data_IF_764725674204
#
_entry.id   IF_764725674204
#
_cell.length_a   1.000
_cell.length_b   1.000
_cell.length_c   1.000
_cell.angle_alpha   90.00
_cell.angle_beta   90.00
_cell.angle_gamma   90.00
#
_symmetry.space_group_name_H-M   'P 1'
#
loop_
_entity.id
_entity.type
_entity.pdbx_description
1 polymer ?
#
# COMPACT_ATOMS: atom_id res chain seq x y z
N UNK A 1 -14.74 12.29 -11.45
CA UNK A 1 -13.03 12.13 -11.40
C UNK A 1 -12.75 10.75 -12.00
N UNK A 2 -11.79 11.11 -13.57
CA UNK A 2 -12.08 10.05 -14.28
C UNK A 2 -11.16 8.90 -13.14
N UNK A 3 -11.93 7.82 -13.17
CA UNK A 3 -10.95 6.72 -12.32
C UNK A 3 -10.84 5.36 -13.06
N UNK A 4 -10.28 6.09 -14.53
CA UNK A 4 -9.59 5.14 -15.63
C UNK A 4 -8.34 5.12 -15.96
N UNK A 5 -7.43 5.44 -14.43
CA UNK A 5 -6.12 5.60 -15.01
C UNK A 5 -6.07 4.02 -14.64
N UNK A 6 -5.41 3.21 -15.76
CA UNK A 6 -4.55 1.99 -15.91
C UNK A 6 -3.66 1.97 -14.43
N UNK A 7 -4.04 0.34 -13.65
CA UNK A 7 -2.54 0.73 -12.21
C UNK A 7 -1.61 0.38 -12.75
N UNK A 8 -1.41 -0.13 -13.63
CA UNK A 8 0.86 -0.31 -14.51
C UNK A 8 1.00 1.49 -14.71
N UNK A 9 0.15 2.86 -14.37
CA UNK A 9 0.37 4.12 -14.50
C UNK A 9 0.52 4.50 -13.03
N UNK A 10 0.00 3.61 -11.93
CA UNK A 10 0.34 3.91 -10.12
C UNK A 10 1.87 4.12 -9.95
N UNK A 11 2.14 5.17 -9.68
CA UNK A 11 3.72 5.15 -9.10
C UNK A 11 3.29 4.43 -7.45
N UNK A 12 2.63 5.29 -6.67
CA UNK A 12 2.24 5.26 -5.37
C UNK A 12 0.70 4.85 -4.92
N UNK A 13 0.19 4.18 -3.86
CA UNK A 13 -0.82 4.23 -3.62
C UNK A 13 -0.89 5.06 -1.98
N UNK A 14 -1.58 5.74 -1.67
CA UNK A 14 -1.74 6.43 -0.51
C UNK A 14 -2.93 5.21 0.66
N UNK A 15 -2.40 4.62 1.75
CA UNK A 15 -3.49 3.57 2.43
C UNK A 15 -3.48 4.50 3.66
N UNK A 16 -4.63 5.11 4.22
CA UNK A 16 -4.76 5.42 5.46
C UNK A 16 -5.59 4.33 6.49
N UNK A 17 -4.45 3.67 7.81
CA UNK A 17 -4.80 2.47 7.86
C UNK A 17 -4.98 3.05 9.35
N UNK A 18 -6.52 2.51 10.40
CA UNK A 18 -6.34 2.84 11.08
C UNK A 18 -6.03 1.47 12.17
N UNK A 19 -5.40 2.05 12.79
CA UNK A 19 -4.81 0.92 14.51
C UNK A 19 -5.85 0.76 15.12
N UNK A 20 -7.35 -0.27 15.05
CA UNK A 20 -7.62 -0.94 15.86
C UNK A 20 -8.30 -0.05 17.00
N UNK A 21 -8.39 1.09 17.02
CA UNK A 21 -9.43 1.94 18.00
C UNK A 21 -8.77 2.71 19.09
N UNK A 22 -7.88 2.63 18.37
CA UNK A 22 -6.91 4.05 19.32
C UNK A 22 -7.31 5.07 17.77
N UNK A 23 -7.60 6.63 18.08
CA UNK A 23 -7.74 7.63 17.33
C UNK A 23 -6.25 8.01 16.50
N UNK A 24 -5.77 7.05 15.97
CA UNK A 24 -4.45 6.79 15.46
C UNK A 24 -4.67 6.25 14.15
N UNK A 25 -4.25 6.81 13.44
CA UNK A 25 -4.11 6.62 11.75
C UNK A 25 -2.59 6.38 11.49
N UNK A 26 -2.48 5.61 10.66
CA UNK A 26 -0.87 5.64 10.19
C UNK A 26 -1.19 5.77 8.77
N UNK A 27 -0.04 6.13 7.93
CA UNK A 27 -0.45 6.63 6.67
C UNK A 27 0.83 5.61 5.50
N UNK A 28 0.41 4.27 5.41
CA UNK A 28 1.09 3.36 4.57
C UNK A 28 1.26 4.04 2.97
N UNK A 29 2.41 4.19 2.12
CA UNK A 29 2.14 4.63 1.03
C UNK A 29 3.32 3.29 0.28
N UNK A 30 2.13 2.69 -0.76
CA UNK A 30 2.99 1.69 -1.39
C UNK A 30 3.35 1.80 -2.81
N UNK A 31 5.06 1.84 -2.98
CA UNK A 31 5.49 2.69 -4.30
C UNK A 31 5.68 1.22 -4.63
N UNK A 32 4.78 1.03 -6.05
CA UNK A 32 4.63 -0.17 -6.66
C UNK A 32 5.45 -0.37 -7.45
N UNK A 33 6.23 0.93 -7.98
CA UNK A 33 7.51 0.24 -8.82
C UNK A 33 8.96 -0.09 -8.17
N UNK A 34 8.87 0.49 -6.57
CA UNK A 34 10.11 -0.15 -5.86
C UNK A 34 9.66 -1.70 -5.19
N UNK A 35 7.97 -2.03 -5.81
CA UNK A 35 7.80 -3.18 -4.67
C UNK A 35 8.15 -2.81 -3.14
N UNK A 36 7.64 -1.49 -2.62
CA UNK A 36 7.91 -1.49 -1.15
C UNK A 36 6.92 -0.95 -0.70
N UNK A 37 6.60 -0.84 0.58
CA UNK A 37 5.72 -0.27 1.36
C UNK A 37 6.50 0.76 2.46
N UNK A 38 6.21 1.68 2.75
CA UNK A 38 6.49 2.96 3.40
C UNK A 38 5.42 3.33 4.40
N UNK A 39 5.94 3.37 5.68
CA UNK A 39 4.38 3.40 6.45
C UNK A 39 5.65 4.80 7.33
N UNK A 40 4.34 5.72 7.57
CA UNK A 40 4.42 7.23 8.71
C UNK A 40 3.39 6.80 9.38
N UNK A 41 3.93 7.14 10.68
CA UNK A 41 3.12 7.27 11.64
C UNK A 41 3.82 8.03 12.01
N UNK A 42 2.48 9.44 12.70
CA UNK A 42 2.44 10.82 12.80
C UNK A 42 2.66 10.76 14.46
N UNK A 43 2.67 9.41 15.70
CA UNK A 43 3.15 9.08 16.94
C UNK A 43 4.53 8.61 16.83
N UNK A 44 5.56 9.48 17.26
CA UNK A 44 7.11 8.72 17.27
C UNK A 44 6.81 7.74 18.33
N UNK A 45 6.15 7.16 18.39
CA UNK A 45 6.17 6.09 19.26
C UNK A 45 7.02 4.71 18.26
N UNK A 46 7.78 4.18 19.09
CA UNK A 46 8.16 2.60 19.26
C UNK A 46 7.22 1.96 18.72
N UNK A 47 7.55 0.96 17.47
CA UNK A 47 6.86 -0.04 16.65
C UNK A 47 5.45 -0.28 17.46
N UNK A 48 4.44 0.26 16.74
CA UNK A 48 3.31 -0.02 17.07
C UNK A 48 3.14 -1.32 16.83
N UNK A 49 2.68 -1.94 17.50
CA UNK A 49 2.49 -3.47 17.08
C UNK A 49 0.80 -3.50 16.46
N UNK A 50 0.01 -2.88 16.84
CA UNK A 50 -0.97 -2.80 16.06
C UNK A 50 -1.07 -2.90 14.83
N UNK A 51 -0.48 -0.98 14.79
CA UNK A 51 0.02 -0.95 13.04
C UNK A 51 0.39 -1.52 11.90
N UNK A 52 2.19 -2.47 12.76
CA UNK A 52 2.66 -3.68 12.00
C UNK A 52 1.76 -5.04 11.71
N UNK A 53 0.45 -5.41 12.28
CA UNK A 53 -0.50 -6.67 12.50
C UNK A 53 -1.28 -5.97 11.34
N UNK A 54 -2.00 -4.57 10.88
CA UNK A 54 -2.45 -3.98 10.23
C UNK A 54 -1.55 -3.78 8.77
N UNK A 55 -0.52 -3.52 8.82
CA UNK A 55 0.07 -3.42 7.65
C UNK A 55 1.40 -4.98 7.02
N UNK A 56 0.85 -5.88 7.69
CA UNK A 56 1.33 -7.33 7.40
C UNK A 56 0.29 -7.94 7.11
N UNK A 57 -0.95 -7.52 7.22
CA UNK A 57 -2.41 -8.36 6.35
C UNK A 57 -2.50 -7.51 4.91
N UNK A 58 -2.64 -5.98 4.91
CA UNK A 58 -1.71 -5.18 3.72
C UNK A 58 -0.87 -6.23 2.77
N UNK A 59 0.35 -6.61 3.34
CA UNK A 59 1.49 -6.64 2.93
C UNK A 59 1.21 -8.04 2.53
N UNK A 60 0.22 -8.90 2.79
CA UNK A 60 0.06 -10.22 2.49
C UNK A 60 -1.00 -10.47 1.41
N UNK A 61 -2.06 -8.73 1.09
CA UNK A 61 -3.21 -8.91 0.30
C UNK A 61 -2.28 -8.60 -0.94
N UNK A 62 -1.32 -7.47 -1.06
CA UNK A 62 -0.93 -6.86 -1.97
C UNK A 62 -0.27 -7.80 -3.36
N UNK A 63 0.53 -8.77 -3.12
CA UNK A 63 0.70 -9.23 -4.36
C UNK A 63 -0.45 -10.07 -5.29
N UNK A 64 -1.40 -10.40 -4.36
CA UNK A 64 -2.46 -10.90 -5.22
C UNK A 64 -3.35 -9.73 -5.87
N UNK A 65 -3.55 -8.86 -5.31
CA UNK A 65 -4.57 -7.63 -5.71
C UNK A 65 -3.95 -7.39 -7.11
N UNK A 66 -2.37 -7.15 -6.91
CA UNK A 66 -1.68 -6.48 -7.75
C UNK A 66 -1.27 -8.02 -9.49
N UNK A 67 -1.50 -8.69 -9.18
CA UNK A 67 -1.94 -10.07 -9.59
C UNK A 67 -3.37 -10.05 -10.70
N UNK A 68 -4.23 -9.76 -9.81
CA UNK A 68 -5.58 -10.20 -10.47
C UNK A 68 -5.69 -8.78 -11.21
N UNK A 69 -5.07 -7.96 -10.81
CA UNK A 69 -5.38 -6.36 -11.63
C UNK A 69 -4.22 -6.27 -13.18
N UNK A 70 -3.62 -7.51 -13.42
CA UNK A 70 -2.51 -7.66 -14.10
C UNK A 70 -1.57 -6.18 -14.26
N UNK A 71 -1.04 -5.88 -13.54
CA UNK A 71 -0.17 -4.72 -12.65
C UNK A 71 1.05 -5.54 -14.02
N UNK A 72 1.47 -6.31 -13.34
CA UNK A 72 2.93 -7.01 -13.93
C UNK A 72 2.33 -7.38 -15.48
N UNK A 73 1.76 -8.07 -15.93
CA UNK A 73 1.51 -8.18 -17.02
C UNK A 73 1.70 -6.42 -18.38
N UNK A 74 1.25 -5.92 -17.75
CA UNK A 74 1.36 -4.55 -18.28
C UNK A 74 2.40 -4.02 -18.31
N UNK A 75 3.28 -4.08 -17.39
CA UNK A 75 4.88 -3.44 -16.81
C UNK A 75 5.80 -4.68 -18.26
N UNK A 76 5.47 -5.50 -18.11
CA UNK A 76 6.31 -6.69 -18.96
C UNK A 76 6.26 -6.11 -20.50
N UNK A 77 5.04 -5.72 -21.17
CA UNK A 77 4.86 -5.08 -22.31
C UNK A 77 5.79 -3.65 -22.66
N UNK A 78 6.11 -2.95 -21.69
CA UNK A 78 6.58 -1.16 -21.86
C UNK A 78 8.44 -1.25 -21.86
N UNK A 79 8.77 -2.82 -20.66
CA UNK A 79 9.91 -2.89 -20.81
C UNK A 79 11.06 -3.26 -22.09
#
# INVERSE_FOLDING_TARGET
MPSDLPWHQVDEVYVPINCNGKFHWVLAVIALKDKRIRVYDSLSSLRNMESINEINKLAAMLPTYLSDSRFFEEISRID
#
